data_IF_726340430855
#
_entry.id   IF_726340430855
#
_cell.length_a   1.000
_cell.length_b   1.000
_cell.length_c   1.000
_cell.angle_alpha   90.00
_cell.angle_beta   90.00
_cell.angle_gamma   90.00
#
_symmetry.space_group_name_H-M   'P 1'
#
loop_
_entity.id
_entity.type
_entity.pdbx_description
1 polymer ?
#
# COMPACT_ATOMS: atom_id res chain seq x y z
N UNK A 1 -0.56 -5.87 24.29
CA UNK A 1 -0.30 -4.29 23.45
C UNK A 1 -0.08 -4.84 21.91
N UNK A 2 -0.63 -4.19 20.98
CA UNK A 2 -0.81 -4.13 19.50
C UNK A 2 -0.02 -3.64 18.87
N UNK A 3 1.09 -4.23 18.01
CA UNK A 3 2.16 -3.87 17.03
C UNK A 3 1.60 -3.09 15.47
N UNK A 4 1.19 -1.95 15.83
CA UNK A 4 0.38 -1.36 14.34
C UNK A 4 1.35 -0.64 13.36
N UNK A 5 1.37 -1.51 12.21
CA UNK A 5 1.95 -1.14 11.07
C UNK A 5 1.42 -0.87 9.72
N UNK A 6 1.88 0.18 9.22
CA UNK A 6 1.20 0.76 8.08
C UNK A 6 1.50 -0.30 6.61
N UNK A 7 0.42 -0.76 6.40
CA UNK A 7 1.02 -1.53 4.68
C UNK A 7 0.49 -0.44 3.76
N UNK A 8 1.21 0.81 3.34
CA UNK A 8 0.74 1.00 1.98
C UNK A 8 0.32 0.23 0.89
N UNK A 9 -0.64 0.02 0.16
CA UNK A 9 -0.98 -1.00 -1.17
C UNK A 9 0.29 -0.83 -2.41
N UNK A 10 1.13 0.12 -2.38
CA UNK A 10 1.72 0.65 -3.24
C UNK A 10 2.93 1.26 -3.17
N UNK A 11 3.40 1.38 -1.85
CA UNK A 11 4.70 1.73 -0.87
C UNK A 11 5.90 0.87 -1.85
N UNK A 12 6.73 1.44 -2.61
CA UNK A 12 8.02 0.34 -3.22
C UNK A 12 8.71 -0.04 -2.44
N UNK A 13 8.66 -0.09 -1.44
CA UNK A 13 9.28 -0.78 0.16
C UNK A 13 8.78 -2.17 0.17
N UNK A 14 8.95 -3.66 -0.66
CA UNK A 14 8.93 -4.69 -0.28
C UNK A 14 7.64 -5.50 -0.64
N UNK A 15 6.97 -5.25 -2.04
CA UNK A 15 6.46 -6.09 -2.64
C UNK A 15 7.50 -6.33 -3.99
N UNK A 16 8.16 -7.46 -3.48
CA UNK A 16 8.93 -8.09 -4.60
C UNK A 16 8.17 -9.11 -5.89
N UNK A 17 7.93 -8.25 -6.92
CA UNK A 17 7.15 -9.27 -8.06
C UNK A 17 8.13 -10.35 -8.33
N UNK A 18 7.33 -11.92 -7.76
CA UNK A 18 7.71 -13.17 -8.27
C UNK A 18 8.11 -13.51 -9.68
N UNK A 19 9.22 -13.38 -10.21
CA UNK A 19 9.44 -13.65 -11.31
C UNK A 19 8.93 -15.16 -12.00
N UNK A 20 9.01 -16.37 -10.87
CA UNK A 20 8.34 -17.06 -11.07
C UNK A 20 6.68 -17.39 -11.54
N UNK A 21 5.94 -16.73 -10.96
CA UNK A 21 4.56 -16.44 -11.12
C UNK A 21 3.91 -16.59 -12.28
N UNK A 22 3.19 -17.43 -12.56
CA UNK A 22 2.55 -18.18 -13.65
C UNK A 22 1.93 -16.94 -14.81
N UNK A 23 1.58 -15.58 -14.05
CA UNK A 23 1.32 -14.30 -14.98
C UNK A 23 2.65 -13.75 -15.75
N UNK A 24 3.55 -14.13 -14.46
CA UNK A 24 4.94 -13.00 -15.69
C UNK A 24 5.57 -14.56 -15.80
N UNK A 25 5.65 -14.81 -16.25
CA UNK A 25 6.16 -16.12 -17.25
C UNK A 25 5.12 -16.34 -18.68
N UNK A 26 4.05 -16.20 -18.06
CA UNK A 26 3.01 -15.67 -19.44
C UNK A 26 3.05 -14.66 -20.08
N UNK A 27 3.25 -13.31 -19.23
CA UNK A 27 3.52 -12.49 -20.16
C UNK A 27 5.16 -11.77 -20.70
N UNK A 28 6.47 -12.54 -20.29
CA UNK A 28 7.66 -12.40 -20.44
C UNK A 28 7.63 -13.13 -21.39
N UNK A 29 7.13 -14.51 -22.30
CA UNK A 29 6.82 -15.01 -23.33
C UNK A 29 6.06 -14.48 -24.02
N UNK A 30 5.08 -14.08 -23.70
CA UNK A 30 4.06 -12.97 -25.20
C UNK A 30 4.71 -11.96 -25.62
N UNK A 31 5.86 -11.61 -24.56
CA UNK A 31 6.62 -9.99 -24.90
C UNK A 31 8.10 -10.55 -25.69
N UNK A 32 8.31 -11.39 -25.62
CA UNK A 32 9.63 -11.71 -26.45
C UNK A 32 9.33 -11.77 -28.35
N UNK A 33 10.56 -11.56 -28.76
CA UNK A 33 10.11 -11.50 -30.86
C UNK A 33 9.89 -10.40 -30.87
N UNK A 34 9.43 -10.10 -32.08
CA UNK A 34 9.13 -8.78 -33.30
C UNK A 34 7.10 -8.38 -32.19
N UNK A 35 6.87 -7.40 -32.74
CA UNK A 35 5.70 -6.67 -32.27
C UNK A 35 5.47 -5.94 -31.07
N UNK A 36 6.48 -5.59 -30.78
CA UNK A 36 6.87 -4.24 -29.43
C UNK A 36 5.73 -4.62 -28.16
N UNK A 37 5.20 -3.81 -27.77
CA UNK A 37 4.47 -3.87 -26.83
C UNK A 37 2.89 -4.96 -27.00
N UNK A 38 3.06 -5.96 -26.28
CA UNK A 38 1.74 -6.75 -26.33
C UNK A 38 0.95 -6.82 -25.44
N UNK A 39 0.74 -5.92 -24.38
CA UNK A 39 -0.11 -5.82 -23.58
C UNK A 39 -0.40 -4.55 -22.81
N UNK A 40 -1.46 -3.96 -22.80
CA UNK A 40 -2.19 -2.72 -22.37
C UNK A 40 -1.11 -1.64 -21.16
N UNK A 41 -1.04 -0.74 -21.59
CA UNK A 41 -0.26 0.33 -20.47
C UNK A 41 -1.43 1.25 -19.83
N UNK A 42 -1.60 1.25 -18.37
CA UNK A 42 -2.54 1.87 -18.31
C UNK A 42 -2.11 3.44 -17.73
N UNK A 43 -2.62 4.12 -18.74
CA UNK A 43 -2.04 5.43 -18.89
C UNK A 43 -2.61 6.94 -17.69
N UNK A 44 -3.79 6.74 -17.53
CA UNK A 44 -4.70 7.47 -17.42
C UNK A 44 -5.01 7.43 -15.56
N UNK A 45 -4.35 7.84 -14.60
CA UNK A 45 -4.65 7.25 -13.52
C UNK A 45 -5.19 8.97 -12.83
N UNK A 46 -6.46 8.32 -12.53
CA UNK A 46 -7.23 9.75 -11.85
C UNK A 46 -7.50 10.41 -9.85
N UNK A 47 -6.86 8.61 -9.62
CA UNK A 47 -7.03 8.99 -8.26
C UNK A 47 -5.61 9.30 -7.80
N UNK A 48 -5.54 10.13 -6.65
CA UNK A 48 -4.55 10.90 -6.14
C UNK A 48 -4.05 10.51 -4.63
N UNK A 49 -4.91 9.30 -4.04
CA UNK A 49 -5.09 8.90 -2.60
C UNK A 49 -5.59 7.56 -3.07
N UNK A 50 -4.69 6.92 -1.47
CA UNK A 50 -4.97 5.25 -1.82
C UNK A 50 -5.96 5.16 -0.67
N UNK A 51 -6.33 3.46 -0.40
CA UNK A 51 -6.84 3.19 0.93
C UNK A 51 -5.70 2.54 1.84
N UNK A 52 -5.55 3.54 2.54
CA UNK A 52 -4.80 2.97 3.82
C UNK A 52 -4.77 1.43 4.37
N UNK A 53 -4.32 0.56 4.49
CA UNK A 53 -4.31 -0.91 5.24
C UNK A 53 -3.63 -0.90 6.71
N UNK A 54 -4.10 -1.09 7.87
CA UNK A 54 -3.34 -1.13 9.19
C UNK A 54 -2.97 -3.07 8.99
N UNK A 55 -2.43 -3.11 9.30
CA UNK A 55 -1.76 -4.57 9.92
C UNK A 55 -1.37 -4.68 11.65
N UNK A 56 -2.22 -5.12 11.77
CA UNK A 56 -2.28 -5.25 13.18
C UNK A 56 -1.62 -6.87 13.45
N UNK A 57 -0.84 -6.42 14.11
CA UNK A 57 0.14 -7.72 15.08
C UNK A 57 -0.19 -8.18 16.56
N UNK A 58 -0.95 -9.16 16.48
CA UNK A 58 -0.99 -9.56 18.05
C UNK A 58 0.23 -10.28 18.71
N UNK A 59 0.46 -9.31 19.96
CA UNK A 59 2.03 -9.72 20.54
C UNK A 59 2.12 -10.93 21.06
N UNK A 60 1.40 -11.63 21.68
CA UNK A 60 0.84 -12.67 22.37
C UNK A 60 1.18 -14.17 21.49
N UNK A 61 0.77 -14.04 19.80
CA UNK A 61 -0.33 -14.98 18.77
C UNK A 61 0.85 -14.60 17.56
N UNK A 62 0.91 -13.02 17.48
CA UNK A 62 1.77 -13.20 16.25
C UNK A 62 0.99 -13.36 15.12
N UNK A 63 -0.54 -13.44 14.99
CA UNK A 63 -1.57 -13.05 14.20
C UNK A 63 -1.68 -11.91 13.35
N UNK A 64 -1.53 -11.86 12.18
CA UNK A 64 -2.00 -10.58 11.55
C UNK A 64 -3.16 -10.45 10.94
N UNK A 65 -3.96 -9.70 11.09
CA UNK A 65 -4.96 -8.98 10.42
C UNK A 65 -5.13 -7.73 9.93
N UNK A 66 -5.62 -7.63 8.46
CA UNK A 66 -5.50 -6.56 7.74
C UNK A 66 -6.89 -5.66 7.61
N UNK A 67 -7.10 -4.43 8.30
CA UNK A 67 -7.82 -3.62 8.26
C UNK A 67 -8.08 -2.53 7.44
N UNK A 68 -8.92 -2.25 6.52
CA UNK A 68 -9.02 -1.01 5.48
C UNK A 68 -9.85 -0.15 6.10
N UNK A 69 -8.74 1.02 5.63
CA UNK A 69 -9.68 2.50 6.17
C UNK A 69 -10.00 3.43 4.91
N UNK A 70 -11.06 4.19 5.09
CA UNK A 70 -11.83 5.27 3.98
C UNK A 70 -10.13 5.77 3.33
N UNK A 71 -10.02 6.47 2.17
CA UNK A 71 -9.10 7.34 1.70
C UNK A 71 -9.05 9.10 2.75
N UNK A 72 -7.62 9.28 3.03
CA UNK A 72 -7.36 10.19 3.70
C UNK A 72 -6.37 10.54 2.50
N UNK A 73 -5.97 12.20 2.70
CA UNK A 73 -4.83 12.83 2.26
C UNK A 73 -3.90 12.63 3.34
N UNK A 74 -3.92 13.04 4.44
CA UNK A 74 -3.07 12.82 5.68
C UNK A 74 -2.99 11.67 6.37
N UNK A 75 -2.18 11.24 6.63
CA UNK A 75 -2.36 9.97 8.01
C UNK A 75 -1.68 9.85 8.65
N UNK A 76 -1.83 10.02 9.64
CA UNK A 76 -0.51 10.51 10.79
C UNK A 76 -0.59 8.98 11.83
N UNK A 77 0.07 7.92 12.20
CA UNK A 77 0.01 6.70 13.39
C UNK A 77 0.84 7.36 14.48
N UNK A 78 0.38 7.60 15.17
CA UNK A 78 1.26 7.85 16.97
C UNK A 78 1.05 9.36 17.35
N UNK A 79 0.46 10.06 16.28
CA UNK A 79 0.53 11.68 16.31
C UNK A 79 0.50 12.07 17.90
N UNK A 80 0.36 13.29 17.94
CA UNK A 80 0.18 14.25 19.45
C UNK A 80 -1.16 14.27 19.38
N UNK A 81 -1.93 13.48 20.49
CA UNK A 81 -3.19 13.97 21.00
C UNK A 81 -3.46 15.64 20.86
N UNK A 82 -4.12 16.29 20.08
CA UNK A 82 -4.36 17.79 20.37
C UNK A 82 -5.10 18.01 21.86
N UNK A 83 -4.70 18.69 22.30
CA UNK A 83 -5.25 19.40 23.60
C UNK A 83 -6.32 20.49 23.76
N UNK A 84 -7.07 19.88 24.27
CA UNK A 84 -8.60 20.84 24.11
C UNK A 84 -8.54 22.22 24.60
N UNK A 85 -8.98 23.26 23.97
CA UNK A 85 -9.09 24.55 24.70
C UNK A 85 -7.94 25.40 24.12
N UNK A 86 -6.34 25.09 23.47
CA UNK A 86 -5.62 25.63 23.18
C UNK A 86 -5.66 26.60 22.58
N UNK A 87 -5.30 27.88 22.79
CA UNK A 87 -5.03 29.23 21.43
C UNK A 87 -4.08 28.76 20.85
N UNK A 88 -3.98 29.14 19.63
CA UNK A 88 -2.97 28.81 18.45
C UNK A 88 -2.24 30.16 19.37
N UNK A 89 -0.29 29.99 19.03
CA UNK A 89 0.35 31.02 18.76
C UNK A 89 0.68 31.85 17.87
N UNK A 90 0.22 33.18 17.57
CA UNK A 90 0.66 33.83 16.08
C UNK A 90 2.33 33.93 16.27
#
# INVERSE_FOLDING_TARGET
MMDIYQENPDTPLRRRFHRERYGRRRYDRKQAGFGGQTKPIFRKKAKTTKKIVLRMECTECKHKKQLPIKRCKHFELGGQKKARGQVIQF
#
